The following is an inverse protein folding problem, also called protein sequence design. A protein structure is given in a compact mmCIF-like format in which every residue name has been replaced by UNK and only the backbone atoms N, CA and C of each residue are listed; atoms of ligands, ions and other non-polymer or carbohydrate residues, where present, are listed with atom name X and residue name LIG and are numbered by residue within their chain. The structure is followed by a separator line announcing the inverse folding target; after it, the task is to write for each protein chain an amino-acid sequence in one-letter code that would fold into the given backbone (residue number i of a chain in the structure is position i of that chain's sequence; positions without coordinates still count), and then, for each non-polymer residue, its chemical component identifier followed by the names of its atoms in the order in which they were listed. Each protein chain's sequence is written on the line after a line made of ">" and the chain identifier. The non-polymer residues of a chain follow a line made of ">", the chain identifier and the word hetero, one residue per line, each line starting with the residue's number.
data_IF_569775145378
#
_entry.id   IF_569775145378
#
_cell.length_a   1.000
_cell.length_b   1.000
_cell.length_c   1.000
_cell.angle_alpha   90.00
_cell.angle_beta   90.00
_cell.angle_gamma   90.00
#
_symmetry.space_group_name_H-M   'P 1'
#
loop_
_entity.id
_entity.type
_entity.pdbx_description
1 polymer ?
#
# COMPACT_ATOMS: atom_id res chain seq x y z
N UNK A 1 -3.41 -2.67 -25.93
CA UNK A 1 -4.89 -2.89 -25.49
C UNK A 1 -5.37 -1.53 -24.10
N UNK A 2 -5.66 -0.77 -24.28
CA UNK A 2 -6.11 0.08 -23.32
C UNK A 2 -6.06 -0.17 -21.93
N UNK A 3 -5.91 1.04 -21.06
CA UNK A 3 -6.10 1.12 -19.34
C UNK A 3 -7.45 0.25 -19.43
N UNK A 4 -8.63 0.52 -19.60
CA UNK A 4 -10.02 -0.14 -19.52
C UNK A 4 -9.90 -1.39 -19.60
N UNK A 5 -9.46 -2.34 -20.82
CA UNK A 5 -9.26 -3.35 -21.19
C UNK A 5 -8.63 -4.39 -20.41
N UNK A 6 -7.20 -3.60 -19.92
CA UNK A 6 -6.60 -4.36 -18.67
C UNK A 6 -7.46 -4.12 -17.45
N UNK A 7 -8.06 -3.14 -16.97
CA UNK A 7 -9.11 -3.35 -15.90
C UNK A 7 -10.04 -4.60 -16.18
N UNK A 8 -10.58 -4.83 -16.92
CA UNK A 8 -12.13 -5.49 -16.98
C UNK A 8 -11.20 -6.94 -17.09
N UNK A 9 -9.77 -7.03 -17.44
CA UNK A 9 -9.00 -8.21 -17.75
C UNK A 9 -8.83 -9.20 -16.29
N UNK A 10 -8.31 -7.56 -15.14
CA UNK A 10 -8.05 -7.99 -13.90
C UNK A 10 -9.02 -8.41 -13.23
N UNK A 11 -9.83 -7.72 -12.93
CA UNK A 11 -11.28 -7.79 -12.46
C UNK A 11 -11.85 -9.85 -12.80
N UNK A 12 -11.74 -9.65 -13.56
CA UNK A 12 -12.33 -11.02 -13.87
C UNK A 12 -11.26 -12.47 -13.74
N UNK A 13 -10.07 -11.66 -13.77
CA UNK A 13 -9.20 -12.98 -13.19
C UNK A 13 -9.29 -12.77 -11.91
N UNK A 14 -9.84 -12.09 -10.84
CA UNK A 14 -10.00 -11.76 -9.22
C UNK A 14 -11.12 -12.75 -9.49
N UNK A 15 -12.20 -12.21 -10.13
CA UNK A 15 -13.31 -12.89 -9.76
C UNK A 15 -13.10 -14.73 -10.14
N UNK A 16 -12.56 -14.65 -11.18
CA UNK A 16 -12.19 -16.24 -11.44
C UNK A 16 -11.83 -16.83 -10.45
N UNK A 17 -10.53 -16.22 -9.76
CA UNK A 17 -9.71 -16.96 -8.77
C UNK A 17 -10.38 -17.02 -7.38
N UNK A 18 -11.74 -16.27 -6.89
CA UNK A 18 -12.28 -16.61 -6.20
C UNK A 18 -12.88 -16.97 -5.91
N UNK A 19 -13.80 -17.33 -7.31
CA UNK A 19 -14.95 -18.90 -7.43
C UNK A 19 -13.62 -19.93 -7.25
N UNK A 20 -12.78 -19.90 -8.08
CA UNK A 20 -11.92 -21.20 -7.50
C UNK A 20 -11.53 -21.70 -6.63
N UNK A 21 -10.94 -20.56 -5.99
CA UNK A 21 -11.51 -20.92 -4.14
C UNK A 21 -12.00 -21.40 -3.52
N UNK A 22 -13.41 -20.94 -4.26
CA UNK A 22 -14.61 -21.23 -3.09
C UNK A 22 -15.17 -19.98 -2.06
N UNK A 23 -14.48 -18.76 -2.31
CA UNK A 23 -14.33 -17.46 -1.29
C UNK A 23 -14.81 -16.30 -1.91
N UNK A 24 -16.20 -15.64 -0.89
CA UNK A 24 -16.19 -14.44 -1.69
C UNK A 24 -15.08 -13.58 -2.21
N UNK A 25 -15.68 -12.69 -3.32
CA UNK A 25 -14.67 -11.75 -3.88
C UNK A 25 -14.78 -10.47 -3.17
N UNK A 26 -13.50 -10.49 -1.84
CA UNK A 26 -13.45 -10.06 -0.55
C UNK A 26 -11.73 -9.22 -1.19
N UNK A 27 -11.46 -9.41 -2.83
CA UNK A 27 -10.37 -8.77 -2.82
C UNK A 27 -10.02 -7.49 -3.47
N UNK A 28 -9.21 -6.51 -2.67
CA UNK A 28 -9.02 -5.08 -3.00
C UNK A 28 -8.14 -5.02 -4.13
N UNK A 29 -8.60 -4.54 -4.78
CA UNK A 29 -7.65 -4.04 -6.19
C UNK A 29 -6.66 -2.54 -5.89
N UNK A 30 -5.32 -2.64 -5.71
CA UNK A 30 -4.82 -1.75 -5.75
C UNK A 30 -3.78 -1.34 -6.92
N UNK A 31 -3.64 -0.46 -7.37
CA UNK A 31 -3.10 0.26 -8.72
C UNK A 31 -1.67 0.66 -7.89
N UNK A 32 -0.74 0.18 -8.86
CA UNK A 32 0.35 0.48 -8.91
C UNK A 32 0.72 1.33 -9.31
N UNK A 33 0.99 2.78 -9.25
CA UNK A 33 1.36 3.93 -9.85
C UNK A 33 2.31 4.82 -9.91
N UNK A 34 3.60 4.23 -9.28
CA UNK A 34 4.93 4.27 -9.38
C UNK A 34 5.72 5.14 -10.64
N UNK A 35 5.20 4.63 -12.00
CA UNK A 35 5.94 4.63 -12.80
C UNK A 35 4.65 5.97 -13.62
N UNK A 36 3.54 5.81 -13.29
CA UNK A 36 2.99 7.13 -14.17
C UNK A 36 2.56 8.40 -13.13
N UNK A 37 2.47 9.41 -14.35
CA UNK A 37 1.70 10.60 -13.33
C UNK A 37 0.53 10.97 -13.33
N UNK A 38 0.61 12.02 -12.28
CA UNK A 38 -1.03 12.43 -12.20
C UNK A 38 -2.20 12.15 -12.80
N UNK A 39 -1.78 12.63 -14.12
CA UNK A 39 -2.79 12.63 -15.33
C UNK A 39 -3.16 10.75 -15.77
N UNK A 40 -2.13 9.91 -15.57
CA UNK A 40 -2.46 8.68 -15.49
C UNK A 40 -3.07 7.65 -14.69
N UNK A 41 -2.78 8.58 -13.40
CA UNK A 41 -4.05 8.48 -12.29
C UNK A 41 -5.12 8.81 -12.29
N UNK A 42 -5.23 10.07 -13.17
CA UNK A 42 -6.66 10.35 -13.34
C UNK A 42 -7.14 9.62 -14.41
N UNK A 43 -7.01 8.92 -15.51
CA UNK A 43 -7.28 8.06 -16.32
C UNK A 43 -7.99 6.79 -15.71
N UNK A 44 -6.73 6.56 -14.84
CA UNK A 44 -7.78 5.31 -13.60
C UNK A 44 -8.85 5.40 -12.64
N UNK A 45 -8.58 6.69 -12.30
CA UNK A 45 -9.41 7.02 -11.18
C UNK A 45 -10.95 6.88 -11.96
N UNK A 46 -11.20 7.85 -13.64
CA UNK A 46 -11.83 7.77 -13.96
C UNK A 46 -12.88 6.52 -14.59
N UNK A 47 -11.49 5.29 -14.79
CA UNK A 47 -12.28 4.10 -14.47
C UNK A 47 -13.44 3.93 -13.71
N UNK A 48 -13.15 4.02 -12.25
CA UNK A 48 -13.58 3.52 -11.23
C UNK A 48 -12.37 3.18 -10.34
N UNK A 49 -11.52 3.25 -10.18
CA UNK A 49 -10.39 2.80 -9.70
C UNK A 49 -10.32 4.07 -8.10
N UNK A 50 -10.16 3.70 -7.41
CA UNK A 50 -9.57 4.39 -6.26
C UNK A 50 -8.44 4.17 -5.24
N UNK A 51 -7.88 2.64 -5.16
CA UNK A 51 -6.82 2.22 -4.35
C UNK A 51 -5.66 2.95 -5.30
N UNK A 52 -4.42 3.50 -4.83
CA UNK A 52 -3.53 3.81 -5.62
C UNK A 52 -2.33 3.52 -4.69
N UNK A 53 -1.18 2.96 -5.37
CA UNK A 53 0.08 2.46 -4.55
C UNK A 53 1.40 3.00 -4.82
N UNK A 54 1.96 3.81 -4.06
CA UNK A 54 3.19 3.94 -4.59
C UNK A 54 4.05 3.40 -3.35
N UNK A 55 5.38 3.82 -4.29
CA UNK A 55 6.96 3.26 -3.16
C UNK A 55 8.01 4.26 -2.67
N UNK A 56 7.74 5.34 -3.37
CA UNK A 56 8.81 6.50 -3.03
C UNK A 56 7.90 7.76 -2.57
N UNK A 57 8.65 8.32 -1.11
CA UNK A 57 7.47 9.36 -0.01
C UNK A 57 7.51 10.74 -0.98
N UNK A 58 8.84 11.21 -1.98
CA UNK A 58 8.79 12.17 -2.29
C UNK A 58 7.78 12.34 -3.81
N UNK A 59 7.85 11.22 -4.80
CA UNK A 59 6.82 11.00 -5.79
C UNK A 59 4.95 10.96 -5.41
N UNK A 60 4.95 9.90 -3.95
CA UNK A 60 4.04 10.01 -3.05
C UNK A 60 3.71 11.59 -2.97
N UNK A 61 3.91 12.45 -2.58
CA UNK A 61 3.79 13.86 -1.93
C UNK A 61 3.40 14.45 -3.12
N UNK A 62 3.98 14.71 -4.10
CA UNK A 62 3.53 15.39 -5.82
C UNK A 62 2.67 14.98 -6.22
N UNK A 63 2.08 13.62 -6.21
CA UNK A 63 1.02 12.96 -6.54
C UNK A 63 -0.22 13.72 -5.82
N UNK A 64 0.14 13.17 -4.16
CA UNK A 64 -0.97 13.57 -3.34
C UNK A 64 -1.56 15.00 -3.69
N UNK A 65 -0.88 15.86 -3.51
CA UNK A 65 -0.81 17.68 -4.27
C UNK A 65 -1.50 17.48 -5.36
N UNK A 66 -1.07 17.02 -6.48
CA UNK A 66 -1.77 17.28 -7.50
C UNK A 66 -3.12 16.43 -7.60
N UNK A 67 -3.41 15.73 -6.76
CA UNK A 67 -5.12 14.88 -7.04
C UNK A 67 -5.60 15.14 -5.49
N UNK A 68 -5.33 15.86 -4.84
CA UNK A 68 -6.26 16.55 -3.55
C UNK A 68 -7.53 17.12 -4.07
N UNK A 69 -7.93 17.33 -5.42
CA UNK A 69 -9.09 17.69 -5.78
C UNK A 69 -9.81 16.34 -5.88
N UNK A 70 -9.45 15.10 -5.84
CA UNK A 70 -10.23 13.63 -5.67
C UNK A 70 -10.41 13.13 -4.37
N UNK A 71 -11.36 13.32 -3.92
CA UNK A 71 -11.09 13.47 -2.37
C UNK A 71 -11.58 11.85 -1.81
N UNK A 72 -12.09 10.86 -2.63
CA UNK A 72 -12.10 9.49 -2.45
C UNK A 72 -10.89 8.63 -3.21
N UNK A 73 -9.71 9.06 -3.29
CA UNK A 73 -8.57 8.60 -2.97
C UNK A 73 -8.46 7.79 -1.78
N UNK A 74 -8.00 6.54 -1.82
CA UNK A 74 -7.12 5.31 -0.80
C UNK A 74 -5.77 5.78 -1.55
N UNK A 75 -4.77 5.78 -0.42
CA UNK A 75 -3.69 6.01 -0.77
C UNK A 75 -2.62 4.85 -0.28
N UNK A 76 -2.09 3.83 -0.76
CA UNK A 76 -1.25 2.96 -0.06
C UNK A 76 0.16 2.95 -0.11
N UNK A 77 1.07 3.14 1.08
CA UNK A 77 2.64 3.28 0.39
C UNK A 77 3.18 1.76 0.58
N UNK A 78 3.28 1.38 -0.46
CA UNK A 78 3.96 -0.08 -0.71
C UNK A 78 5.49 -0.24 -0.48
N UNK A 79 6.19 1.10 -0.76
CA UNK A 79 7.85 0.79 -0.85
C UNK A 79 7.93 1.07 0.70
N UNK A 80 10.15 0.80 0.76
CA UNK A 80 10.22 0.63 2.08
C UNK A 80 10.66 2.38 2.38
N UNK A 81 9.71 2.20 3.74
CA UNK A 81 9.80 3.52 4.28
C UNK A 81 10.70 3.84 5.16
N UNK A 82 11.67 4.98 4.71
CA UNK A 82 12.86 5.73 5.99
C UNK A 82 11.95 6.37 6.71
N UNK A 83 12.57 5.75 8.40
CA UNK A 83 12.11 6.84 9.70
C UNK A 83 12.21 8.12 9.46
N UNK A 84 12.81 8.87 8.68
CA UNK A 84 12.88 10.04 8.85
C UNK A 84 11.36 10.75 7.85
N UNK A 85 11.55 10.09 7.08
CA UNK A 85 10.24 10.10 6.13
C UNK A 85 8.42 10.03 6.73
N UNK A 86 8.56 9.39 7.54
CA UNK A 86 7.07 9.32 8.13
C UNK A 86 6.84 10.28 9.00
N UNK A 87 7.64 11.26 9.18
CA UNK A 87 6.64 12.58 9.24
C UNK A 87 5.87 13.62 7.90
N UNK A 88 6.46 12.99 6.78
CA UNK A 88 5.77 13.67 5.88
C UNK A 88 4.71 12.80 5.24
N UNK A 89 4.53 11.47 5.43
CA UNK A 89 3.99 10.66 4.43
C UNK A 89 2.09 10.33 5.29
N UNK A 90 2.57 10.14 6.91
CA UNK A 90 1.75 8.96 7.83
C UNK A 90 0.47 9.86 7.82
N UNK A 91 0.29 11.43 7.63
CA UNK A 91 -0.85 11.33 7.64
C UNK A 91 -1.70 11.60 6.10
N UNK A 92 -0.94 11.47 5.36
CA UNK A 92 -1.37 11.70 3.65
C UNK A 92 -1.98 10.18 3.42
N UNK A 93 -1.20 9.55 3.65
CA UNK A 93 -1.58 7.91 3.17
C UNK A 93 -2.93 6.77 3.91
N UNK A 94 -3.43 6.01 3.53
CA UNK A 94 -4.37 5.32 4.48
C UNK A 94 -3.94 3.96 4.38
N UNK A 95 -3.00 3.40 3.99
CA UNK A 95 -2.01 2.37 4.75
C UNK A 95 -0.49 2.11 4.21
N UNK A 96 0.30 1.81 5.27
CA UNK A 96 1.40 1.32 5.13
C UNK A 96 1.67 0.19 4.77
N UNK A 97 2.39 -0.54 4.10
CA UNK A 97 2.23 -1.86 3.61
C UNK A 97 3.48 -2.67 3.61
N UNK A 98 4.40 -1.75 4.06
CA UNK A 98 6.03 -1.77 4.42
C UNK A 98 6.48 -1.92 5.89
N UNK A 99 5.84 -2.64 7.14
CA UNK A 99 6.38 -2.36 7.67
C UNK A 99 7.26 -3.57 7.96
N UNK A 100 8.74 -3.12 8.08
CA UNK A 100 9.78 -3.95 8.16
C UNK A 100 10.76 -4.33 9.70
N UNK A 101 9.97 -3.22 10.71
CA UNK A 101 11.08 -2.92 11.87
C UNK A 101 10.57 -2.05 13.25
N UNK A 102 11.14 -2.52 14.00
CA UNK A 102 10.02 -1.92 15.27
C UNK A 102 10.20 -0.43 15.59
N UNK A 103 11.61 -0.54 15.15
CA UNK A 103 11.75 1.25 14.74
C UNK A 103 10.96 2.72 14.22
N UNK A 104 10.41 1.58 12.95
CA UNK A 104 9.32 2.39 12.10
C UNK A 104 7.99 2.38 12.67
N UNK A 105 7.58 1.54 13.27
CA UNK A 105 6.07 1.35 14.06
C UNK A 105 6.29 2.18 15.48
N UNK A 106 7.45 2.24 15.91
CA UNK A 106 7.31 3.78 17.12
C UNK A 106 7.23 5.33 16.37
N UNK A 107 7.94 5.03 15.07
CA UNK A 107 8.17 6.74 14.49
C UNK A 107 6.74 6.76 13.83
N UNK A 108 5.62 5.65 13.45
CA UNK A 108 4.30 5.74 13.23
C UNK A 108 3.65 5.66 13.87
N UNK A 109 3.36 5.59 15.46
CA UNK A 109 3.09 5.54 16.17
C UNK A 109 3.09 6.90 16.93
N UNK A 110 4.02 7.36 17.34
CA UNK A 110 4.44 8.95 17.45
C UNK A 110 3.88 9.61 16.54
N UNK A 111 3.87 9.74 15.22
CA UNK A 111 3.33 11.13 14.31
C UNK A 111 1.85 10.85 13.34
N UNK A 112 1.58 9.69 14.04
CA UNK A 112 -0.01 9.46 13.23
C UNK A 112 -0.73 9.70 14.11
N UNK A 113 -1.45 10.79 13.61
CA UNK A 113 -3.00 11.44 14.66
C UNK A 113 -4.27 11.06 14.33
N UNK A 114 -4.34 9.79 13.28
CA UNK A 114 -5.12 8.84 12.80
C UNK A 114 -5.15 7.79 13.02
N UNK A 115 -5.79 6.58 13.72
CA UNK A 115 -5.33 5.47 13.41
C UNK A 115 -5.31 4.94 11.48
N UNK A 116 -4.06 4.43 11.53
CA UNK A 116 -3.24 4.23 9.82
C UNK A 116 -3.51 2.67 10.16
N UNK A 117 -3.57 1.96 8.90
CA UNK A 117 -3.66 0.39 9.14
C UNK A 117 -2.32 0.47 8.57
N UNK A 118 -1.12 -0.74 9.53
CA UNK A 118 0.00 -0.95 9.06
C UNK A 118 -0.22 -2.39 8.98
N UNK A 119 0.58 -2.85 7.36
CA UNK A 119 0.92 -4.10 7.43
C UNK A 119 2.44 -4.53 7.63
N UNK A 120 2.96 -5.66 8.66
CA UNK A 120 3.88 -6.16 8.60
C UNK A 120 4.77 -6.82 7.00
N UNK A 121 5.76 -6.43 6.75
CA UNK A 121 6.20 -7.31 5.83
C UNK A 121 7.22 -8.27 6.33
N UNK A 122 6.57 -9.26 5.13
CA UNK A 122 7.36 -10.49 5.97
C UNK A 122 8.35 -11.02 4.70
N UNK A 123 9.28 -11.59 5.18
CA UNK A 123 10.40 -11.63 4.15
C UNK A 123 10.30 -13.61 3.61
N UNK A 124 9.65 -13.80 2.86
CA UNK A 124 9.37 -15.38 2.92
C UNK A 124 10.30 -15.67 2.08
N UNK A 125 11.37 -15.20 1.34
CA UNK A 125 12.36 -16.47 0.65
C UNK A 125 13.41 -16.52 1.73
N UNK A 126 13.90 -16.66 2.82
CA UNK A 126 14.55 -16.53 3.45
C UNK A 126 16.01 -15.88 2.94
N UNK A 127 16.49 -14.95 2.41
CA UNK A 127 17.46 -14.53 1.58
C UNK A 127 17.85 -13.12 2.18
N UNK A 128 18.78 -12.94 3.02
CA UNK A 128 19.37 -12.09 3.99
C UNK A 128 19.33 -10.67 3.40
N UNK A 129 19.80 -10.86 1.93
CA UNK A 129 19.75 -9.53 0.89
C UNK A 129 17.99 -8.93 1.21
N UNK A 130 16.97 -9.63 1.28
CA UNK A 130 15.52 -9.24 1.39
C UNK A 130 15.03 -8.49 2.69
N UNK A 131 14.49 -7.56 2.33
CA UNK A 131 13.61 -6.84 3.27
C UNK A 131 12.39 -7.37 4.13
N UNK A 132 12.31 -7.40 5.14
CA UNK A 132 11.45 -7.28 5.89
C UNK A 132 11.00 -8.53 7.52
N UNK A 133 10.42 -8.35 7.88
CA UNK A 133 10.97 -9.96 9.19
C UNK A 133 11.15 -10.70 8.84
N UNK A 134 11.58 -11.87 9.31
CA UNK A 134 11.11 -13.73 9.24
C UNK A 134 9.53 -13.76 9.81
N UNK A 135 9.41 -14.99 9.51
CA UNK A 135 7.97 -15.24 9.96
C UNK A 135 8.24 -15.04 11.32
N UNK A 136 9.26 -16.11 12.03
CA UNK A 136 9.73 -16.08 13.56
C UNK A 136 9.30 -14.78 14.76
N UNK A 137 10.13 -13.62 13.53
CA UNK A 137 10.60 -12.54 13.73
C UNK A 137 9.64 -11.49 13.96
N UNK A 138 8.42 -11.61 12.79
CA UNK A 138 6.85 -10.95 13.15
C UNK A 138 5.98 -11.67 13.98
N UNK A 139 6.31 -12.63 14.32
CA UNK A 139 5.27 -13.45 15.32
C UNK A 139 5.46 -12.65 16.43
N UNK A 140 6.90 -12.75 16.86
CA UNK A 140 7.71 -12.61 18.32
C UNK A 140 7.16 -10.74 18.50
N UNK A 141 7.49 -10.46 17.61
CA UNK A 141 6.96 -8.64 17.53
C UNK A 141 5.56 -8.48 17.76
N UNK A 142 4.86 -9.17 16.97
CA UNK A 142 3.39 -9.14 16.96
C UNK A 142 3.10 -9.22 18.79
N UNK A 143 3.64 -10.57 19.07
CA UNK A 143 3.22 -10.74 20.63
C UNK A 143 3.50 -9.77 21.67
N UNK A 144 4.91 -9.28 21.24
CA UNK A 144 5.63 -8.49 22.26
C UNK A 144 4.83 -7.14 22.48
N UNK A 145 4.22 -6.42 21.25
CA UNK A 145 3.89 -5.14 21.14
C UNK A 145 2.44 -4.84 21.81
N UNK A 146 1.45 -5.53 21.83
CA UNK A 146 0.38 -5.43 22.52
C UNK A 146 -0.43 -4.38 21.80
N UNK A 147 -0.22 -4.71 20.52
CA UNK A 147 -1.24 -4.39 19.44
C UNK A 147 -3.09 -4.79 19.71
#
# INVERSE_FOLDING_TARGET
>A
MTKKDNLIQIENNIASACEKAGRSNDVHLIAVTKTIDAEGIRELYDLGLRNFGENRADVFLEKYEALKDLPDIVWHFIGSLQTRKVRDIVEKVDAIHSVDRPSLVKEIEKRATKRTPCFLQINISGEESKHGFTKESAIRFFKRSGF
#
